data_IF_650826471632
#
_entry.id   IF_650826471632
#
_cell.length_a   1.000
_cell.length_b   1.000
_cell.length_c   1.000
_cell.angle_alpha   90.00
_cell.angle_beta   90.00
_cell.angle_gamma   90.00
#
_symmetry.space_group_name_H-M   'P 1'
#
loop_
_entity.id
_entity.type
_entity.pdbx_description
1 polymer ?
#
# COMPACT_ATOMS: atom_id res chain seq x y z
N UNK A 1 3.97 2.65 2.22
CA UNK A 1 3.38 2.47 3.19
C UNK A 1 3.73 1.87 4.97
N UNK A 2 3.56 1.87 5.87
CA UNK A 2 4.17 1.61 7.11
C UNK A 2 4.41 0.00 6.71
N UNK A 3 5.05 -0.58 7.33
CA UNK A 3 5.31 -2.11 8.02
C UNK A 3 4.09 -2.82 8.52
N UNK A 4 3.57 -2.07 9.02
CA UNK A 4 2.40 -3.18 9.81
C UNK A 4 1.15 -3.00 8.91
N UNK A 5 1.36 -1.94 7.94
CA UNK A 5 -0.17 -2.28 6.70
C UNK A 5 0.70 -2.97 5.94
N UNK A 6 1.73 -3.38 5.77
CA UNK A 6 1.82 -4.36 4.93
C UNK A 6 2.64 -5.64 5.12
N UNK A 7 2.66 -5.96 6.35
CA UNK A 7 2.78 -7.20 7.11
C UNK A 7 0.69 -7.84 6.88
N UNK A 8 -0.16 -6.97 6.99
CA UNK A 8 -1.30 -7.17 7.88
C UNK A 8 -1.69 -7.58 6.18
N UNK A 9 -1.68 -6.58 5.11
CA UNK A 9 -2.11 -6.86 3.85
C UNK A 9 -1.53 -8.09 3.00
N UNK A 10 -0.08 -8.46 3.53
CA UNK A 10 0.22 -9.61 2.85
C UNK A 10 -0.18 -10.99 3.59
N UNK A 11 -0.39 -10.96 4.99
CA UNK A 11 -0.87 -12.09 5.46
C UNK A 11 -2.41 -12.11 5.13
N UNK A 12 -3.14 -11.00 5.02
CA UNK A 12 -4.72 -11.54 4.12
C UNK A 12 -4.88 -12.05 2.68
N UNK A 13 -3.94 -11.63 2.14
CA UNK A 13 -3.61 -12.21 0.79
C UNK A 13 -3.00 -13.39 0.98
N UNK A 14 -2.19 -13.68 2.01
CA UNK A 14 -1.54 -15.31 1.79
C UNK A 14 -2.71 -16.16 2.11
N UNK A 15 -4.02 -15.72 3.14
CA UNK A 15 -4.86 -16.02 3.96
C UNK A 15 -5.52 -16.81 2.46
N UNK A 16 -6.12 -15.28 1.80
CA UNK A 16 -6.92 -15.40 0.82
C UNK A 16 -6.58 -17.07 -0.09
N UNK A 17 -5.20 -17.06 -0.67
CA UNK A 17 -5.06 -17.70 -2.03
C UNK A 17 -4.45 -19.10 -1.16
N UNK A 18 -3.91 -19.53 0.13
CA UNK A 18 -3.69 -20.26 0.67
C UNK A 18 -3.78 -20.96 1.95
N UNK A 19 -4.80 -20.26 2.82
CA UNK A 19 -5.47 -20.31 4.10
C UNK A 19 -6.20 -21.69 4.35
N UNK A 20 -6.77 -21.86 3.23
CA UNK A 20 -8.06 -23.24 3.33
C UNK A 20 -6.86 -24.42 3.31
N UNK A 21 -5.42 -24.33 2.23
CA UNK A 21 -4.83 -25.73 2.31
C UNK A 21 -3.92 -25.81 3.76
N UNK A 22 -3.05 -24.60 3.75
CA UNK A 22 -2.17 -24.72 5.22
C UNK A 22 -2.34 -23.70 6.54
N UNK A 23 -3.99 -23.40 6.89
CA UNK A 23 -3.94 -22.55 7.61
C UNK A 23 -3.22 -21.05 7.50
N UNK A 24 -2.97 -21.12 9.06
CA UNK A 24 -1.96 -19.80 9.79
C UNK A 24 -0.86 -19.77 8.81
N UNK A 25 -0.35 -20.72 8.14
CA UNK A 25 1.04 -20.74 7.96
C UNK A 25 1.00 -20.00 6.43
N UNK A 26 -0.34 -19.83 5.57
CA UNK A 26 -0.55 -18.53 4.71
C UNK A 26 -0.69 -17.70 5.40
N UNK A 27 -0.89 -17.11 5.94
CA UNK A 27 -0.95 -15.82 6.52
C UNK A 27 0.58 -15.49 7.12
N UNK A 28 1.55 -16.13 7.52
CA UNK A 28 3.30 -16.07 7.69
C UNK A 28 3.34 -15.94 6.94
N UNK A 29 3.82 -16.79 5.48
CA UNK A 29 4.36 -17.06 4.15
C UNK A 29 3.64 -15.19 3.87
N UNK A 30 2.48 -14.98 3.66
CA UNK A 30 2.00 -13.21 3.09
C UNK A 30 2.41 -12.55 3.81
N UNK A 31 2.55 -12.47 4.91
CA UNK A 31 3.17 -11.28 5.92
C UNK A 31 4.40 -11.27 5.72
N UNK A 32 5.09 -12.21 5.74
CA UNK A 32 7.02 -12.34 4.69
C UNK A 32 6.77 -11.67 3.40
N UNK A 33 5.98 -12.07 2.89
CA UNK A 33 6.13 -12.32 1.48
C UNK A 33 5.87 -10.37 0.92
N UNK A 34 4.83 -9.92 1.96
CA UNK A 34 4.57 -8.40 1.91
C UNK A 34 5.13 -7.58 2.48
N UNK A 35 6.54 -7.96 2.78
CA UNK A 35 7.40 -6.99 3.38
C UNK A 35 9.32 -7.29 2.15
N UNK A 36 8.70 -8.19 1.20
CA UNK A 36 9.89 -8.42 0.74
C UNK A 36 10.48 -7.01 -0.37
N UNK A 37 9.29 -6.65 -0.95
CA UNK A 37 10.00 -5.53 -1.94
C UNK A 37 10.87 -4.00 -0.89
N UNK A 38 10.33 -3.75 0.63
CA UNK A 38 11.01 -2.82 1.54
C UNK A 38 12.51 -3.76 1.92
N UNK A 39 12.48 -4.99 1.78
CA UNK A 39 14.40 -5.09 1.99
C UNK A 39 15.15 -4.60 1.12
N UNK A 40 15.22 -3.30 0.23
CA UNK A 40 15.50 -2.64 -0.98
C UNK A 40 15.90 -1.48 0.17
N UNK A 41 15.91 -1.37 1.89
CA UNK A 41 16.20 -0.59 2.50
C UNK A 41 17.44 -0.73 2.90
N UNK A 42 17.91 -2.11 3.10
CA UNK A 42 19.53 -2.68 3.18
C UNK A 42 19.95 -2.12 2.07
N UNK A 43 20.11 -1.45 0.95
CA UNK A 43 20.97 -0.67 -0.06
C UNK A 43 21.63 0.17 0.49
N UNK A 44 21.02 1.05 1.76
CA UNK A 44 22.05 1.98 2.45
C UNK A 44 23.11 1.35 2.81
N UNK A 45 23.25 -0.24 3.16
CA UNK A 45 24.81 -0.14 3.75
C UNK A 45 25.89 -0.70 2.73
N UNK A 46 25.28 -1.00 1.12
CA UNK A 46 25.60 -0.86 0.00
C UNK A 46 26.31 0.44 -0.71
N UNK A 47 25.49 1.32 -0.67
CA UNK A 47 25.46 2.77 -1.67
C UNK A 47 25.17 3.62 -0.43
N UNK A 48 25.59 5.23 -0.99
CA UNK A 48 25.65 6.03 -0.24
C UNK A 48 23.54 6.51 -0.16
N UNK A 49 23.59 7.42 0.80
CA UNK A 49 22.19 7.26 1.09
C UNK A 49 20.89 8.15 -0.29
N UNK A 50 21.99 9.01 -0.94
CA UNK A 50 21.10 9.61 -1.64
C UNK A 50 20.61 8.39 -3.13
N UNK A 51 21.79 7.85 -3.59
CA UNK A 51 21.50 6.73 -4.63
C UNK A 51 20.55 5.65 -3.54
N UNK A 52 20.51 4.93 -2.46
CA UNK A 52 19.60 4.06 -1.75
C UNK A 52 18.53 4.54 -1.74
N UNK A 53 18.11 6.08 -1.51
CA UNK A 53 16.78 6.61 -1.97
C UNK A 53 16.26 6.37 -2.81
N UNK A 54 17.19 6.69 -3.92
CA UNK A 54 16.89 7.18 -5.35
C UNK A 54 16.21 4.95 -5.44
N UNK A 55 17.06 4.41 -5.15
CA UNK A 55 17.01 3.17 -5.61
C UNK A 55 15.38 2.37 -4.76
N UNK A 56 15.49 3.03 -3.58
CA UNK A 56 14.11 2.61 -2.57
C UNK A 56 12.81 3.02 -3.62
N UNK A 57 11.76 2.37 -3.86
CA UNK A 57 10.61 1.91 -4.48
C UNK A 57 10.72 2.23 -6.11
N UNK A 58 11.91 1.58 -6.39
CA UNK A 58 12.39 1.33 -7.88
C UNK A 58 12.30 0.04 -8.16
N UNK A 59 13.37 -1.05 -8.73
CA UNK A 59 13.10 -1.96 -9.30
C UNK A 59 12.14 -3.12 -8.05
N UNK A 60 12.46 -3.19 -7.07
CA UNK A 60 12.10 -4.29 -5.96
C UNK A 60 10.29 -4.13 -5.90
N UNK A 61 9.70 -2.82 -6.28
CA UNK A 61 8.59 -2.27 -6.02
C UNK A 61 8.02 -2.36 -7.63
N UNK A 62 8.28 -3.44 -8.72
CA UNK A 62 7.87 -3.05 -10.05
C UNK A 62 7.67 -4.59 -10.12
N UNK A 63 6.38 -4.74 -11.31
CA UNK A 63 5.78 -5.63 -11.54
C UNK A 63 6.79 -6.79 -12.31
N UNK A 64 7.61 -6.19 -12.72
CA UNK A 64 9.09 -7.31 -13.44
C UNK A 64 9.76 -7.89 -11.94
N UNK A 65 10.08 -7.09 -10.84
CA UNK A 65 10.43 -8.42 -9.65
C UNK A 65 9.41 -9.34 -9.26
N UNK A 66 8.37 -8.74 -9.09
CA UNK A 66 7.20 -9.51 -8.60
C UNK A 66 7.35 -11.15 -9.65
N UNK A 67 7.21 -10.51 -11.28
CA UNK A 67 7.07 -11.59 -11.96
C UNK A 67 8.66 -12.89 -11.90
N UNK A 68 9.82 -12.39 -11.65
CA UNK A 68 10.99 -12.95 -11.61
C UNK A 68 11.23 -13.09 -9.79
N UNK A 69 10.95 -12.94 -8.78
CA UNK A 69 11.01 -13.43 -7.39
C UNK A 69 9.98 -14.30 -6.97
N UNK A 70 8.86 -14.24 -7.53
CA UNK A 70 7.75 -15.00 -6.78
C UNK A 70 7.90 -16.37 -7.13
N UNK A 71 8.43 -17.29 -8.05
CA UNK A 71 8.53 -18.22 -8.54
C UNK A 71 9.70 -18.67 -7.95
N UNK A 72 10.66 -17.97 -7.97
CA UNK A 72 12.19 -18.35 -7.11
C UNK A 72 11.47 -18.34 -5.94
N UNK A 73 11.72 -17.56 -4.69
CA UNK A 73 10.45 -17.70 -3.42
C UNK A 73 9.55 -19.08 -3.46
N UNK A 74 8.57 -18.95 -4.51
CA UNK A 74 7.34 -20.30 -4.44
C UNK A 74 8.11 -21.58 -4.05
N UNK A 75 9.72 -21.28 -5.13
CA UNK A 75 10.28 -22.80 -4.92
C UNK A 75 10.79 -23.21 -3.36
N UNK A 76 11.17 -22.39 -2.63
CA UNK A 76 11.89 -21.94 -1.85
C UNK A 76 10.83 -22.42 -0.54
N UNK A 77 9.72 -22.26 -0.47
CA UNK A 77 8.81 -22.52 0.43
C UNK A 77 7.95 -23.79 -0.13
N UNK A 78 7.96 -23.88 -1.30
CA UNK A 78 7.48 -25.63 -1.87
C UNK A 78 8.11 -26.51 -1.26
N UNK A 79 9.47 -26.05 -1.26
CA UNK A 79 10.67 -27.12 -0.87
C UNK A 79 10.40 -27.48 0.62
N UNK A 80 9.98 -26.51 1.74
CA UNK A 80 9.89 -26.66 2.57
C UNK A 80 8.26 -27.13 2.92
N UNK A 81 7.53 -27.58 2.14
CA UNK A 81 6.25 -28.02 2.54
C UNK A 81 6.22 -28.98 1.46
N UNK A 82 7.27 -29.55 1.31
CA UNK A 82 7.14 -30.94 0.13
C UNK A 82 5.93 -31.92 0.96
N UNK A 83 6.08 -32.74 1.53
CA UNK A 83 5.34 -33.61 2.54
C UNK A 83 3.78 -32.95 2.52
N UNK A 84 2.90 -31.92 1.87
CA UNK A 84 1.76 -31.42 2.08
C UNK A 84 1.32 -30.88 0.49
N UNK A 85 2.42 -31.51 -0.47
CA UNK A 85 2.12 -31.75 -1.73
C UNK A 85 1.09 -30.46 -2.41
N UNK A 86 1.54 -29.47 -2.07
CA UNK A 86 0.58 -28.17 -2.69
C UNK A 86 0.88 -27.24 -3.87
N UNK A 87 1.89 -27.91 -4.16
CA UNK A 87 2.84 -27.86 -5.77
C UNK A 87 3.12 -25.93 -5.93
N UNK A 88 4.09 -26.04 -6.64
CA UNK A 88 4.57 -24.96 -7.18
C UNK A 88 3.62 -23.67 -7.32
N UNK A 89 2.48 -23.62 -8.54
CA UNK A 89 0.99 -22.88 -8.99
C UNK A 89 0.75 -22.31 -7.44
N UNK A 90 -0.06 -22.47 -6.33
CA UNK A 90 -0.45 -21.99 -5.28
C UNK A 90 0.89 -21.22 -4.51
N UNK A 91 1.68 -21.28 -4.51
CA UNK A 91 2.76 -20.90 -3.76
C UNK A 91 3.20 -19.48 -4.88
N UNK A 92 3.29 -20.07 -6.05
CA UNK A 92 3.71 -18.83 -6.77
C UNK A 92 2.72 -17.65 -7.22
N UNK A 93 1.29 -18.28 -7.05
CA UNK A 93 0.40 -17.41 -6.87
C UNK A 93 0.73 -16.63 -5.88
N UNK A 94 0.43 -17.01 -4.62
CA UNK A 94 0.65 -16.46 -3.20
C UNK A 94 1.46 -15.40 -3.19
N UNK A 95 3.03 -15.68 -3.43
CA UNK A 95 4.30 -14.94 -3.23
C UNK A 95 4.37 -14.17 -4.58
N UNK A 96 3.49 -14.04 -5.95
CA UNK A 96 3.63 -13.19 -6.69
C UNK A 96 2.20 -11.72 -6.44
N UNK A 97 1.39 -12.26 -5.71
CA UNK A 97 0.28 -11.17 -5.24
C UNK A 97 0.65 -10.45 -4.19
N UNK A 98 1.04 -11.12 -3.50
CA UNK A 98 1.35 -10.63 -1.56
C UNK A 98 2.80 -9.57 -2.50
N UNK A 99 3.65 -9.78 -3.36
CA UNK A 99 4.82 -9.16 -4.03
C UNK A 99 4.07 -7.94 -4.66
N UNK A 100 3.05 -8.11 -5.78
CA UNK A 100 2.37 -6.73 -6.17
C UNK A 100 1.71 -5.79 -5.82
N UNK A 101 0.74 -6.58 -4.42
CA UNK A 101 0.13 -5.32 -3.90
C UNK A 101 0.95 -4.59 -2.72
N UNK A 102 1.91 -4.76 -2.52
CA UNK A 102 2.68 -4.59 -1.91
C UNK A 102 2.71 -2.73 -2.91
N UNK A 103 3.40 -2.50 -3.84
CA UNK A 103 3.75 -1.41 -4.35
C UNK A 103 2.20 -0.87 -4.74
N UNK A 104 1.32 -1.40 -5.23
CA UNK A 104 -0.26 -1.24 -5.27
C UNK A 104 -0.35 0.03 -4.19
N UNK A 105 -0.32 -0.73 -3.10
CA UNK A 105 -0.47 -0.08 -1.69
C UNK A 105 0.13 1.09 -1.52
N UNK A 106 1.63 1.23 -1.95
CA UNK A 106 2.83 2.16 -1.71
C UNK A 106 2.27 3.79 -2.85
N UNK A 107 1.65 2.70 -4.46
CA UNK A 107 1.32 4.18 -4.92
C UNK A 107 0.24 4.82 -4.57
N UNK A 108 -0.65 4.63 -3.47
CA UNK A 108 -1.38 5.68 -3.12
C UNK A 108 -0.73 6.33 -2.30
N UNK A 109 0.37 6.02 -2.01
CA UNK A 109 1.46 7.38 -0.81
C UNK A 109 1.85 8.18 -1.26
N UNK A 110 2.13 9.58 -0.67
CA UNK A 110 3.16 10.69 -1.33
C UNK A 110 3.91 10.17 -2.28
N UNK A 111 4.76 9.47 -1.58
CA UNK A 111 6.09 9.05 -2.37
C UNK A 111 5.98 7.62 -3.60
N UNK A 112 4.67 7.62 -3.78
CA UNK A 112 4.61 6.53 -4.48
C UNK A 112 5.55 4.92 -5.20
N UNK A 113 5.69 4.51 -5.84
CA UNK A 113 6.53 3.68 -6.61
C UNK A 113 6.69 3.73 -8.20
N UNK A 114 8.03 3.19 -8.82
CA UNK A 114 8.22 2.85 -9.88
C UNK A 114 7.48 1.48 -10.44
N UNK A 115 6.40 1.17 -10.37
CA UNK A 115 5.82 0.04 -10.43
C UNK A 115 6.23 -0.40 -12.26
N UNK A 116 6.16 -0.10 -13.23
CA UNK A 116 6.41 -0.46 -14.20
C UNK A 116 7.81 0.18 -14.42
N UNK A 117 8.42 -0.12 -13.61
CA UNK A 117 10.33 -0.21 -13.76
C UNK A 117 10.25 -1.21 -15.09
N UNK A 118 11.51 -1.49 -15.74
CA UNK A 118 12.51 -0.42 -15.94
C UNK A 118 11.91 1.16 -16.42
N UNK A 119 11.01 1.82 -16.89
CA UNK A 119 10.23 3.29 -16.84
C UNK A 119 10.58 4.14 -15.44
N UNK A 120 10.82 5.60 -16.00
CA UNK A 120 11.27 6.16 -14.81
C UNK A 120 9.82 6.96 -14.38
N UNK A 121 8.86 6.31 -14.71
CA UNK A 121 7.56 6.83 -14.41
C UNK A 121 6.77 6.50 -13.09
N UNK A 122 6.86 7.32 -12.16
CA UNK A 122 6.30 6.82 -10.29
C UNK A 122 4.91 7.46 -10.45
N UNK A 123 4.48 6.38 -10.01
CA UNK A 123 2.94 6.26 -10.05
C UNK A 123 2.85 6.74 -8.11
N UNK A 124 2.11 7.79 -8.16
CA UNK A 124 2.17 8.81 -6.55
C UNK A 124 0.27 9.09 -6.68
N UNK A 125 -0.77 8.30 -6.05
CA UNK A 125 -1.93 8.77 -6.02
C UNK A 125 -1.81 9.94 -4.77
N UNK A 126 -0.92 9.82 -3.82
CA UNK A 126 -1.06 10.68 -2.76
C UNK A 126 -2.62 10.74 -1.92
N UNK A 127 -3.14 9.90 -1.84
CA UNK A 127 -4.52 9.81 -1.26
C UNK A 127 -4.03 9.33 0.21
N UNK A 128 -3.60 8.49 0.70
CA UNK A 128 -3.14 8.49 2.27
C UNK A 128 -1.97 9.01 2.81
N UNK A 129 -1.60 9.03 3.69
CA UNK A 129 -0.51 8.92 4.69
C UNK A 129 0.09 7.54 4.54
N UNK A 130 1.15 7.93 4.78
CA UNK A 130 2.27 6.54 4.79
C UNK A 130 1.49 5.58 6.06
N UNK A 131 1.59 6.32 7.43
CA UNK A 131 0.82 5.33 7.92
C UNK A 131 -0.74 5.66 8.60
N UNK A 132 -1.55 5.19 8.32
CA UNK A 132 -3.23 5.46 8.32
C UNK A 132 -3.82 4.44 9.45
N UNK A 133 -3.95 5.05 10.73
CA UNK A 133 -4.48 4.10 11.48
C UNK A 133 -6.31 3.39 11.08
N UNK A 134 -6.66 4.59 10.65
CA UNK A 134 -7.86 4.52 10.23
C UNK A 134 -8.16 3.70 9.19
N UNK A 135 -7.33 3.09 8.11
CA UNK A 135 -6.72 1.83 7.01
C UNK A 135 -6.84 0.85 8.40
N UNK A 136 -5.50 1.12 8.69
CA UNK A 136 -4.74 -0.50 9.22
C UNK A 136 -5.34 -1.08 10.56
N UNK A 137 -5.93 -0.25 11.56
CA UNK A 137 -6.74 -0.93 12.64
C UNK A 137 -8.08 -1.75 12.20
N UNK A 138 -8.84 -1.11 11.59
CA UNK A 138 -9.77 -2.13 11.30
C UNK A 138 -10.25 -3.55 10.44
N UNK A 139 -8.95 -3.00 9.20
CA UNK A 139 -8.26 -3.84 8.65
C UNK A 139 -7.39 -4.93 9.34
N UNK A 140 -6.49 -5.10 10.58
CA UNK A 140 -6.11 -5.95 11.31
C UNK A 140 -6.99 -6.56 12.35
N UNK A 141 -7.76 -5.81 12.43
CA UNK A 141 -9.13 -6.54 13.46
C UNK A 141 -9.61 -7.88 12.57
N UNK A 142 -10.07 -7.67 11.39
CA UNK A 142 -10.88 -8.87 11.08
C UNK A 142 -10.07 -9.60 10.41
N UNK A 143 -8.51 -9.53 10.42
CA UNK A 143 -7.45 -10.66 10.06
C UNK A 143 -6.99 -11.18 11.01
N UNK A 144 -7.03 -10.59 12.77
CA UNK A 144 -6.88 -11.45 13.89
C UNK A 144 -7.69 -11.87 14.00
N UNK A 145 -9.32 -11.63 14.17
CA UNK A 145 -10.58 -12.84 13.88
C UNK A 145 -10.33 -13.48 13.20
N UNK A 146 -10.28 -13.46 12.17
CA UNK A 146 -9.71 -14.65 10.87
C UNK A 146 -8.86 -15.34 11.45
N UNK A 147 -7.73 -15.11 12.11
CA UNK A 147 -6.27 -15.96 12.90
C UNK A 147 -7.27 -17.04 13.66
N UNK A 148 -8.11 -16.28 14.90
CA UNK A 148 -8.48 -17.30 15.50
C UNK A 148 -9.42 -18.52 14.67
N UNK A 149 -9.60 -18.30 13.88
CA UNK A 149 -10.50 -19.62 13.20
C UNK A 149 -9.66 -20.41 12.55
N UNK A 150 -9.64 -22.10 12.55
CA UNK A 150 -9.96 -22.99 12.20
C UNK A 150 -9.85 -23.20 10.52
N UNK A 151 -8.69 -23.59 9.87
CA UNK A 151 -8.87 -23.14 8.27
C UNK A 151 -10.09 -24.09 7.58
N UNK A 152 -10.78 -24.74 8.33
CA UNK A 152 -11.84 -25.67 8.18
C UNK A 152 -13.10 -24.72 8.22
N UNK A 153 -12.90 -23.77 9.02
CA UNK A 153 -14.51 -22.79 9.51
C UNK A 153 -14.34 -22.19 8.20
N UNK A 154 -15.66 -22.15 7.80
CA UNK A 154 -16.08 -20.68 6.85
C UNK A 154 -16.05 -19.26 7.45
N UNK A 155 -16.32 -19.18 8.94
CA UNK A 155 -16.16 -17.59 9.23
C UNK A 155 -14.52 -17.30 9.01
N UNK A 156 -13.86 -18.16 8.99
CA UNK A 156 -12.14 -17.70 9.12
C UNK A 156 -12.00 -17.04 7.29
N UNK A 157 -12.64 -17.59 6.35
CA UNK A 157 -12.66 -16.88 4.94
C UNK A 157 -13.82 -15.73 4.77
N UNK A 158 -14.73 -15.66 5.42
CA UNK A 158 -15.47 -14.59 5.96
C UNK A 158 -15.00 -13.31 5.98
N UNK A 159 -13.83 -13.55 7.45
CA UNK A 159 -13.34 -12.56 8.29
C UNK A 159 -12.38 -12.15 7.30
N UNK A 160 -11.37 -12.83 6.84
CA UNK A 160 -10.29 -12.35 5.79
C UNK A 160 -10.89 -11.48 4.90
N UNK A 161 -11.91 -11.92 4.27
CA UNK A 161 -12.91 -11.42 2.99
C UNK A 161 -13.14 -9.96 3.70
N UNK A 162 -13.68 -9.67 4.89
CA UNK A 162 -14.55 -8.50 5.21
C UNK A 162 -13.34 -7.53 4.94
N UNK A 163 -12.12 -7.92 5.93
CA UNK A 163 -10.57 -7.50 6.06
C UNK A 163 -10.79 -6.75 4.20
N UNK A 164 -10.29 -7.24 3.40
CA UNK A 164 -9.89 -6.91 2.31
C UNK A 164 -10.82 -5.90 1.90
N UNK A 165 -11.97 -6.68 2.10
CA UNK A 165 -13.38 -5.66 1.44
C UNK A 165 -13.42 -3.83 2.22
N UNK A 166 -12.91 -3.88 3.48
CA UNK A 166 -12.81 -2.86 4.57
C UNK A 166 -11.66 -2.14 3.77
N UNK A 167 -10.10 -2.91 3.40
CA UNK A 167 -9.42 -1.99 3.14
C UNK A 167 -9.43 -1.35 1.45
N UNK A 168 -9.88 -2.47 0.80
CA UNK A 168 -10.43 -1.74 -0.84
C UNK A 168 -11.29 -0.42 -0.42
N UNK A 169 -12.65 -0.30 -0.05
CA UNK A 169 -13.63 0.61 0.37
C UNK A 169 -13.24 1.66 1.27
N UNK A 170 -11.99 1.28 2.02
CA UNK A 170 -11.03 2.79 2.48
C UNK A 170 -10.59 3.34 1.18
N UNK A 171 -9.48 2.58 0.70
CA UNK A 171 -9.11 3.26 -0.63
C UNK A 171 -9.83 3.84 -1.34
N UNK A 172 -10.76 3.22 -2.15
CA UNK A 172 -11.95 4.41 -2.58
C UNK A 172 -12.18 5.30 -2.20
N UNK A 173 -12.66 5.28 -0.81
CA UNK A 173 -13.26 6.60 -0.54
C UNK A 173 -11.79 7.68 0.03
N UNK A 174 -10.97 7.23 -0.17
CA UNK A 174 -9.68 8.20 0.57
C UNK A 174 -9.16 8.97 -1.03
N UNK A 175 -9.49 8.36 -2.37
CA UNK A 175 -9.47 8.71 -3.48
C UNK A 175 -10.45 9.81 -4.00
N UNK A 176 -11.51 9.36 -3.64
CA UNK A 176 -12.66 10.61 -3.66
C UNK A 176 -12.68 11.26 -2.28
N UNK A 177 -12.37 11.57 -1.45
CA UNK A 177 -11.59 13.05 -0.18
C UNK A 177 -10.51 13.41 -0.79
N UNK A 178 -9.87 13.02 -1.57
CA UNK A 178 -8.02 13.31 -2.30
C UNK A 178 -9.62 14.45 -3.87
N UNK A 179 -9.95 13.85 -4.46
CA UNK A 179 -10.43 14.73 -5.55
C UNK A 179 -11.27 15.44 -4.73
N UNK A 180 -12.33 15.49 -3.95
CA UNK A 180 -12.81 16.62 -2.80
C UNK A 180 -12.23 17.53 -2.78
N UNK A 181 -11.06 17.49 -1.80
CA UNK A 181 -9.86 18.66 -1.09
C UNK A 181 -8.88 18.86 -2.29
N UNK A 182 -8.87 18.60 -3.12
CA UNK A 182 -8.36 19.13 -4.49
C UNK A 182 -9.19 20.39 -5.36
N UNK A 183 -10.20 19.95 -5.41
CA UNK A 183 -11.27 20.58 -5.71
C UNK A 183 -11.32 21.98 -5.00
N UNK A 184 -11.74 21.81 -3.86
CA UNK A 184 -11.65 22.78 -2.83
C UNK A 184 -10.91 23.87 -2.96
N UNK A 185 -9.58 23.40 -2.74
CA UNK A 185 -8.08 23.84 -3.23
C UNK A 185 -8.45 25.19 -4.26
N UNK A 186 -8.98 24.19 -5.58
CA UNK A 186 -8.63 25.04 -6.76
C UNK A 186 -9.61 26.17 -6.78
N UNK A 187 -10.82 25.85 -6.15
CA UNK A 187 -12.13 27.12 -5.91
C UNK A 187 -11.49 28.05 -5.67
N UNK A 188 -11.08 27.70 -4.35
CA UNK A 188 -10.53 29.04 -3.30
C UNK A 188 -9.72 29.81 -3.97
N UNK A 189 -8.44 28.99 -4.97
CA UNK A 189 -7.20 29.62 -5.82
C UNK A 189 -7.85 30.14 -6.65
N UNK A 190 -9.08 29.85 -7.43
CA UNK A 190 -9.73 30.73 -8.60
C UNK A 190 -10.47 31.98 -7.86
N UNK A 191 -11.46 31.58 -7.00
CA UNK A 191 -11.81 33.09 -6.20
C UNK A 191 -11.04 34.48 -5.70
N UNK A 192 -9.98 33.64 -5.20
CA UNK A 192 -8.57 34.68 -4.66
C UNK A 192 -8.06 34.97 -6.32
N UNK A 193 -8.10 34.42 -7.42
CA UNK A 193 -7.60 35.06 -8.51
C UNK A 193 -5.76 34.67 -8.03
N UNK A 194 -5.36 33.68 -7.53
CA UNK A 194 -4.25 33.17 -7.34
C UNK A 194 -3.58 32.23 -8.58
N UNK A 195 -2.87 33.22 -9.20
CA UNK A 195 -2.15 32.25 -10.61
C UNK A 195 -0.93 31.25 -9.89
N UNK A 196 -1.49 29.85 -10.51
CA UNK A 196 -0.16 28.68 -9.93
C UNK A 196 -0.19 28.12 -11.15
N UNK A 197 1.39 27.68 -10.89
CA UNK A 197 1.86 26.47 -12.17
C UNK A 197 1.63 24.97 -11.59
N UNK A 198 1.20 25.05 -10.41
CA UNK A 198 1.39 23.19 -9.84
C UNK A 198 0.79 23.39 -8.69
N UNK A 199 -0.56 21.95 -8.70
CA UNK A 199 -1.33 22.30 -7.05
C UNK A 199 -1.24 20.89 -6.40
N UNK A 200 -0.65 20.54 -5.47
CA UNK A 200 -0.04 19.13 -4.82
C UNK A 200 -0.97 18.95 -3.94
N UNK A 201 -1.86 17.98 -3.60
CA UNK A 201 -2.78 18.23 -2.22
C UNK A 201 -2.67 16.41 -1.83
N UNK A 202 -2.19 16.22 -0.58
CA UNK A 202 -2.15 15.37 0.59
C UNK A 202 -2.84 15.20 1.14
N UNK A 203 -3.11 14.29 2.00
CA UNK A 203 -3.75 14.25 3.23
C UNK A 203 -2.26 14.60 4.08
N UNK A 204 -3.29 15.03 5.55
CA UNK A 204 -1.95 15.16 6.63
C UNK A 204 -2.01 14.19 7.48
N UNK A 205 -1.01 14.14 8.54
CA UNK A 205 -0.30 12.63 8.86
C UNK A 205 -1.71 11.94 9.76
N UNK A 206 -2.02 10.62 9.76
CA UNK A 206 -2.18 10.05 10.54
C UNK A 206 -3.97 9.94 10.32
N UNK A 207 -4.31 10.81 8.96
CA UNK A 207 -5.95 11.09 8.87
C UNK A 207 -6.47 10.76 7.34
N UNK A 208 -7.07 10.87 7.02
CA UNK A 208 -7.67 11.32 5.71
C UNK A 208 -8.91 12.80 5.48
N UNK A 209 -9.16 13.13 6.71
CA UNK A 209 -10.09 14.06 6.98
C UNK A 209 -9.04 15.58 6.80
N UNK A 210 -8.13 15.77 7.25
CA UNK A 210 -7.03 17.18 7.28
C UNK A 210 -6.07 16.63 6.18
N UNK A 211 -6.38 17.84 4.81
CA UNK A 211 -5.58 17.98 3.91
C UNK A 211 -5.00 19.32 3.73
N UNK A 212 -3.78 19.14 3.37
CA UNK A 212 -2.72 20.26 2.70
C UNK A 212 -2.41 19.98 1.36
N UNK A 213 -1.82 21.84 1.12
CA UNK A 213 -2.31 21.56 -0.25
C UNK A 213 -0.52 22.60 -0.42
N UNK A 214 0.54 21.97 -1.33
CA UNK A 214 1.43 22.79 -1.59
C UNK A 214 1.26 23.21 -3.36
N UNK A 215 0.76 25.06 -3.66
CA UNK A 215 0.94 25.93 -4.78
C UNK A 215 2.17 26.25 -5.08
N UNK A 216 2.33 25.61 -6.29
CA UNK A 216 3.26 26.42 -6.96
C UNK A 216 3.50 28.00 -7.84
N UNK A 217 4.01 28.75 -7.29
CA UNK A 217 3.69 30.33 -8.09
C UNK A 217 4.75 30.23 -8.58
N UNK A 218 4.46 31.23 -9.79
CA UNK A 218 5.96 31.82 -10.62
C UNK A 218 6.86 32.43 -9.67
N UNK A 219 6.74 33.06 -8.19
CA UNK A 219 7.63 33.84 -7.54
C UNK A 219 7.82 33.11 -6.34
N UNK A 220 7.15 31.68 -5.95
CA UNK A 220 7.23 30.97 -4.49
C UNK A 220 6.47 30.17 -4.42
N UNK A 221 6.49 29.50 -2.93
CA UNK A 221 5.42 28.30 -2.71
C UNK A 221 4.20 28.89 -1.55
N UNK A 222 3.02 28.65 -2.13
CA UNK A 222 2.48 28.82 -0.99
C UNK A 222 1.46 27.37 -0.29
N UNK A 223 1.13 27.22 1.15
CA UNK A 223 0.60 26.18 2.26
C UNK A 223 -0.67 26.70 2.22
N UNK A 224 -1.85 25.62 2.12
CA UNK A 224 -2.97 25.81 2.55
C UNK A 224 -3.37 24.73 3.17
N UNK A 225 -4.08 24.12 4.02
CA UNK A 225 -5.18 23.63 4.78
C UNK A 225 -6.49 23.71 4.80
N UNK A 226 -7.09 22.25 4.67
CA UNK A 226 -8.58 21.94 4.57
C UNK A 226 -8.76 20.90 5.29
N UNK A 227 -9.54 21.10 6.09
CA UNK A 227 -10.61 20.10 7.18
C UNK A 227 -12.24 19.75 6.32
N UNK A 228 -12.22 18.60 5.95
CA UNK A 228 -13.57 18.51 5.84
C UNK A 228 -15.02 18.61 6.51
N UNK A 229 -14.58 18.91 7.92
CA UNK A 229 -15.21 19.64 8.67
C UNK A 229 -15.21 20.95 9.43
N UNK A 230 -14.77 21.58 8.10
CA UNK A 230 -14.08 23.04 8.54
C UNK A 230 -14.80 24.19 8.33
N UNK A 231 -15.46 24.49 8.67
CA UNK A 231 -16.56 25.84 8.77
C UNK A 231 -16.05 27.04 8.56
N UNK A 232 -14.64 27.31 8.31
CA UNK A 232 -13.64 28.27 8.56
C UNK A 232 -13.36 28.24 6.29
N UNK A 233 -13.06 29.29 6.05
CA UNK A 233 -12.41 29.58 4.98
C UNK A 233 -11.14 29.34 4.89
N UNK A 234 -10.74 28.38 3.37
CA UNK A 234 -9.33 28.07 3.64
C UNK A 234 -8.16 28.93 2.94
#
# INVERSE_FOLDING_TARGET
MDSLTQIVLGAAVGEAVLGKKIGSRAMLWGAIAGTIPDLDVFLRYFTDPITATEMHRGFSHSLVFAILMAPIIAWVANKIHKKRSIGMRPWTKLFFLCIVTHPLLDNHTTWGTQFFWPFEYRIAFKNIFVADPLYTIPFLIFLLIAMFHNRSNPRRSMFNNLGLIVSSSYMILTIMLKGYAHYQFSQKLNQDKVEYVDLDSKPTPLNTILWNALVETKTGFKVANYSLFDSQEI
#
